data_IF_435760701789
#
_entry.id   IF_435760701789
#
_cell.length_a   1.000
_cell.length_b   1.000
_cell.length_c   1.000
_cell.angle_alpha   90.00
_cell.angle_beta   90.00
_cell.angle_gamma   90.00
#
_symmetry.space_group_name_H-M   'P 1'
#
loop_
_entity.id
_entity.type
_entity.pdbx_description
1 polymer ?
#
# COMPACT_ATOMS: atom_id res chain seq x y z
N UNK A 1 -8.03 -8.52 28.24
CA UNK A 1 -7.59 -7.08 27.98
C UNK A 1 -6.83 -6.67 28.98
N UNK A 2 -5.58 -6.25 28.75
CA UNK A 2 -4.22 -5.53 29.80
C UNK A 2 -4.75 -4.17 30.38
N UNK A 3 -5.16 -3.93 31.60
CA UNK A 3 -5.53 -2.90 32.29
C UNK A 3 -4.87 -1.68 31.92
N UNK A 4 -3.83 -1.75 31.39
CA UNK A 4 -2.84 -0.89 31.19
C UNK A 4 -2.98 -0.45 29.96
N UNK A 5 -3.91 -0.91 28.64
CA UNK A 5 -4.48 -0.62 27.77
C UNK A 5 -4.89 0.66 27.72
N UNK A 6 -4.53 1.41 26.68
CA UNK A 6 -5.44 3.02 26.29
C UNK A 6 -7.27 2.54 26.19
N UNK A 7 -7.68 3.10 26.72
CA UNK A 7 -9.19 3.12 26.24
C UNK A 7 -9.52 2.77 24.80
N UNK A 8 -9.07 4.08 24.13
CA UNK A 8 -9.63 3.98 22.51
C UNK A 8 -8.90 2.73 21.55
N UNK A 9 -8.39 1.77 22.17
CA UNK A 9 -8.04 0.32 21.49
C UNK A 9 -8.61 -0.24 22.33
N UNK A 10 -9.71 -0.67 23.36
CA UNK A 10 -9.97 -1.77 23.61
C UNK A 10 -11.39 -2.38 22.36
N UNK A 11 -12.05 -1.60 21.78
CA UNK A 11 -12.77 -2.30 20.91
C UNK A 11 -11.68 -2.37 19.61
N UNK A 12 -10.72 -2.46 19.49
CA UNK A 12 -10.01 -2.40 18.43
C UNK A 12 -10.12 -4.39 18.29
N UNK A 13 -10.63 -4.77 17.18
CA UNK A 13 -10.46 -6.46 17.06
C UNK A 13 -9.24 -7.10 16.64
N UNK A 14 -8.90 -7.83 16.29
CA UNK A 14 -7.51 -8.62 16.21
C UNK A 14 -7.62 -8.96 14.60
N UNK A 15 -6.64 -8.47 13.80
CA UNK A 15 -6.75 -9.21 12.20
C UNK A 15 -6.15 -10.45 12.22
N UNK A 16 -7.27 -11.13 11.52
CA UNK A 16 -7.37 -13.08 11.31
C UNK A 16 -6.61 -13.11 10.25
N UNK A 17 -4.96 -13.46 10.00
CA UNK A 17 -4.32 -13.64 9.19
C UNK A 17 -5.07 -14.87 8.49
N UNK A 18 -4.79 -15.06 7.00
CA UNK A 18 -5.15 -16.42 6.63
C UNK A 18 -4.52 -17.46 6.77
N UNK A 19 -5.26 -18.65 7.09
CA UNK A 19 -4.88 -19.86 7.07
C UNK A 19 -3.85 -20.30 6.96
N UNK A 20 -2.35 -21.02 7.78
CA UNK A 20 -1.52 -21.39 7.49
C UNK A 20 -1.08 -22.73 7.50
N UNK A 21 -1.54 -24.36 7.33
CA UNK A 21 -2.05 -25.26 8.05
C UNK A 21 -0.20 -26.05 7.38
N UNK A 22 0.24 -26.32 8.76
CA UNK A 22 1.31 -27.42 8.76
C UNK A 22 1.24 -28.77 8.47
N UNK A 23 0.50 -29.44 8.61
CA UNK A 23 0.04 -31.06 8.92
C UNK A 23 0.66 -31.94 7.81
N UNK A 24 0.33 -31.21 6.34
CA UNK A 24 0.58 -31.83 5.02
C UNK A 24 1.13 -30.70 4.34
N UNK A 25 1.26 -31.15 2.52
CA UNK A 25 2.29 -30.31 2.04
C UNK A 25 0.66 -30.00 1.15
N UNK A 26 0.39 -28.77 1.10
CA UNK A 26 -0.90 -28.02 0.46
C UNK A 26 -0.46 -27.29 -0.94
N UNK A 27 -1.19 -26.85 -1.43
CA UNK A 27 -1.20 -26.06 -2.80
C UNK A 27 -1.73 -24.54 -2.15
N UNK A 28 -0.58 -23.39 -1.69
CA UNK A 28 -1.43 -22.62 -0.91
C UNK A 28 -1.50 -21.70 -2.22
N UNK A 29 -2.85 -21.51 -1.90
CA UNK A 29 -3.49 -20.15 -3.09
C UNK A 29 -4.20 -18.84 -2.44
N UNK A 30 -3.96 -18.73 -0.92
CA UNK A 30 -3.95 -17.44 -0.19
C UNK A 30 -2.96 -17.22 0.27
N UNK A 31 -3.72 -15.69 0.80
CA UNK A 31 -2.34 -14.72 1.03
C UNK A 31 -1.45 -14.27 -0.19
N UNK A 32 -1.57 -14.65 -1.44
CA UNK A 32 -1.20 -14.05 -2.40
C UNK A 32 0.58 -14.05 -2.54
N UNK A 33 1.41 -14.95 -1.90
CA UNK A 33 2.63 -15.04 -2.04
C UNK A 33 3.17 -15.12 -3.08
N UNK A 34 4.32 -15.03 -3.35
CA UNK A 34 4.52 -15.52 -4.98
C UNK A 34 5.00 -16.85 -4.87
N UNK A 35 4.63 -17.66 -5.90
CA UNK A 35 4.96 -19.10 -5.87
C UNK A 35 6.54 -19.35 -6.27
N UNK A 36 7.54 -18.43 -6.98
CA UNK A 36 8.35 -18.39 -7.38
C UNK A 36 9.71 -17.86 -6.39
N UNK A 37 10.59 -18.51 -6.19
CA UNK A 37 11.75 -17.84 -5.62
C UNK A 37 12.03 -16.42 -5.91
N UNK A 38 13.06 -15.73 -4.96
CA UNK A 38 13.69 -14.77 -5.69
C UNK A 38 14.70 -14.97 -6.63
N UNK A 39 15.08 -14.01 -7.74
CA UNK A 39 15.62 -14.02 -8.48
C UNK A 39 17.11 -14.35 -7.99
N UNK A 40 17.96 -15.74 -9.33
CA UNK A 40 18.95 -15.88 -8.74
C UNK A 40 20.07 -14.76 -8.45
N UNK A 41 20.23 -13.49 -9.40
CA UNK A 41 20.72 -12.37 -8.29
C UNK A 41 20.67 -11.67 -7.15
N UNK A 42 19.73 -12.03 -6.74
CA UNK A 42 19.26 -12.04 -5.22
C UNK A 42 20.26 -12.51 -4.42
N UNK A 43 19.76 -13.84 -4.84
CA UNK A 43 20.37 -15.13 -3.71
C UNK A 43 21.73 -14.60 -4.25
N UNK A 44 22.85 -14.66 -5.35
CA UNK A 44 23.90 -14.64 -5.66
C UNK A 44 24.78 -13.22 -4.92
N UNK A 45 23.46 -12.21 -4.24
CA UNK A 45 24.25 -10.96 -3.74
C UNK A 45 24.04 -11.02 -2.01
N UNK A 46 23.16 -12.27 -1.54
CA UNK A 46 23.21 -12.73 0.04
C UNK A 46 24.21 -13.48 -0.02
N UNK A 47 25.30 -12.94 0.31
CA UNK A 47 26.93 -13.36 0.51
C UNK A 47 26.91 -13.17 2.08
N UNK A 48 28.49 -14.09 2.43
CA UNK A 48 28.73 -14.13 3.88
C UNK A 48 29.10 -12.87 4.50
N UNK A 49 29.93 -11.87 3.41
CA UNK A 49 30.24 -11.15 4.14
C UNK A 49 29.04 -9.97 4.11
N UNK A 50 28.10 -9.92 3.22
CA UNK A 50 27.01 -9.31 3.57
C UNK A 50 26.23 -9.59 4.92
N UNK A 51 25.97 -10.88 5.37
CA UNK A 51 25.64 -11.33 6.69
C UNK A 51 26.52 -10.83 7.66
N UNK A 52 27.78 -10.54 7.83
CA UNK A 52 28.56 -9.90 8.48
C UNK A 52 28.24 -8.19 8.71
N UNK A 53 28.38 -7.94 7.90
CA UNK A 53 27.44 -6.52 7.72
C UNK A 53 26.33 -6.36 8.72
N UNK A 54 25.37 -7.08 8.90
CA UNK A 54 24.25 -6.97 9.84
C UNK A 54 24.06 -6.60 11.18
N UNK A 55 25.64 -7.38 12.01
CA UNK A 55 26.19 -6.29 13.14
C UNK A 55 26.27 -4.88 12.90
N UNK A 56 25.99 -4.02 12.06
CA UNK A 56 25.94 -2.77 11.83
C UNK A 56 24.65 -2.02 11.69
N UNK A 57 24.11 -0.53 12.59
CA UNK A 57 23.09 -0.20 12.34
C UNK A 57 22.97 -0.01 10.49
N UNK A 58 22.05 0.12 9.73
CA UNK A 58 21.56 0.41 8.88
C UNK A 58 21.54 1.46 8.33
N UNK A 59 21.66 2.21 7.27
CA UNK A 59 21.55 3.40 6.93
C UNK A 59 20.31 4.25 6.79
N UNK A 60 20.51 5.07 8.05
CA UNK A 60 19.29 5.91 8.37
C UNK A 60 18.28 6.44 7.62
N UNK A 61 18.74 6.84 6.20
CA UNK A 61 18.50 7.41 5.32
C UNK A 61 17.69 6.67 4.22
N UNK A 62 18.39 5.51 3.86
CA UNK A 62 18.66 4.36 2.89
C UNK A 62 18.82 4.93 1.91
N UNK A 63 19.72 5.44 1.62
CA UNK A 63 20.00 6.75 0.36
C UNK A 63 20.47 5.81 -0.88
N UNK A 64 21.06 4.76 -0.71
CA UNK A 64 21.34 4.22 -2.42
C UNK A 64 20.25 3.21 -2.79
N UNK A 65 19.23 2.69 -1.45
CA UNK A 65 17.67 2.51 -1.87
C UNK A 65 17.03 3.26 -2.45
N UNK A 66 17.04 4.45 -2.15
CA UNK A 66 16.43 5.55 -2.35
C UNK A 66 16.49 6.51 -4.32
N UNK A 67 18.20 6.68 -4.36
CA UNK A 67 18.20 6.23 -5.62
C UNK A 67 18.56 5.84 -6.64
N UNK A 68 18.77 3.86 -6.23
CA UNK A 68 18.38 3.11 -7.12
C UNK A 68 16.81 3.12 -7.65
N UNK A 69 16.07 3.09 -6.74
CA UNK A 69 14.45 3.54 -6.96
C UNK A 69 14.11 4.87 -7.59
N UNK A 70 14.31 5.28 -7.59
CA UNK A 70 13.97 6.74 -8.07
C UNK A 70 14.84 6.79 -8.89
N UNK A 71 16.37 6.65 -9.88
CA UNK A 71 16.31 6.16 -11.27
C UNK A 71 15.50 4.75 -12.00
N UNK A 72 14.84 4.11 -11.21
CA UNK A 72 14.16 3.23 -11.66
C UNK A 72 13.33 3.71 -12.07
N UNK A 73 12.19 4.55 -11.41
CA UNK A 73 10.92 4.65 -11.24
C UNK A 73 10.60 6.70 -12.41
N UNK A 74 12.29 7.13 -12.37
CA UNK A 74 12.43 8.47 -13.28
C UNK A 74 12.03 9.63 -12.27
N UNK A 75 11.78 9.39 -11.03
CA UNK A 75 11.27 10.55 -9.91
C UNK A 75 12.53 11.19 -8.74
N UNK A 76 12.56 12.07 -8.59
CA UNK A 76 13.92 12.33 -7.28
C UNK A 76 13.82 11.70 -6.47
N UNK A 77 15.02 11.37 -5.66
CA UNK A 77 15.16 9.82 -4.05
C UNK A 77 14.31 11.04 -3.22
N UNK A 78 14.38 12.48 -3.16
CA UNK A 78 13.66 13.11 -1.77
C UNK A 78 12.10 12.86 -2.42
N UNK A 79 11.82 12.62 -3.15
CA UNK A 79 10.14 11.51 -3.51
C UNK A 79 9.90 10.38 -2.93
N UNK A 80 10.88 9.55 -3.08
CA UNK A 80 10.70 8.06 -2.47
C UNK A 80 11.16 7.99 -1.01
N UNK A 81 10.31 7.23 -0.01
CA UNK A 81 10.27 7.02 1.22
C UNK A 81 10.25 4.99 0.94
N UNK A 82 10.86 4.63 1.94
CA UNK A 82 10.69 3.43 2.04
C UNK A 82 10.75 2.89 3.48
N UNK A 83 10.30 1.51 3.60
CA UNK A 83 10.01 1.05 4.82
C UNK A 83 9.49 -0.64 5.38
N UNK A 84 9.05 -0.94 5.73
CA UNK A 84 8.73 -2.91 5.72
C UNK A 84 7.38 -3.06 5.21
N UNK A 85 7.96 -3.06 3.68
CA UNK A 85 6.39 -3.15 2.81
C UNK A 85 5.50 -2.15 2.83
N UNK A 86 4.16 -1.98 2.01
CA UNK A 86 2.98 -0.90 2.01
C UNK A 86 2.54 -0.74 3.19
N UNK A 87 2.42 -1.86 4.04
CA UNK A 87 1.41 -1.75 5.50
C UNK A 87 1.98 -0.98 6.26
N UNK A 88 3.30 -0.72 6.51
CA UNK A 88 3.60 0.39 7.34
C UNK A 88 3.76 1.71 6.55
N UNK A 89 3.73 1.79 5.01
CA UNK A 89 3.87 3.25 4.40
C UNK A 89 1.77 3.60 4.69
N UNK A 90 1.39 2.51 4.36
CA UNK A 90 -0.22 3.17 4.41
C UNK A 90 -0.33 3.18 6.09
N UNK A 91 -0.25 2.65 6.83
CA UNK A 91 0.02 3.11 8.41
C UNK A 91 -0.16 4.58 8.87
N UNK A 92 1.31 4.66 8.43
CA UNK A 92 1.91 6.20 8.18
C UNK A 92 1.59 7.28 7.66
N UNK A 93 0.63 6.75 6.35
CA UNK A 93 -0.14 7.75 5.42
C UNK A 93 -1.72 7.89 6.62
N UNK A 94 -2.29 7.41 7.19
CA UNK A 94 -4.05 7.00 7.26
C UNK A 94 -3.19 7.90 8.62
N UNK A 95 -2.33 7.26 9.16
CA UNK A 95 -1.67 8.28 10.66
C UNK A 95 -1.71 9.87 10.53
N UNK A 96 -0.84 10.45 9.22
CA UNK A 96 -0.07 11.82 8.97
C UNK A 96 -1.56 12.37 8.37
N UNK A 97 -2.38 11.48 7.28
CA UNK A 97 -3.01 12.49 6.19
C UNK A 97 -4.64 12.12 6.57
N UNK A 98 -5.38 11.12 7.14
CA UNK A 98 -6.09 10.85 7.81
C UNK A 98 -7.57 11.82 8.47
N UNK A 99 -7.28 13.12 8.91
CA UNK A 99 -7.39 14.21 9.66
C UNK A 99 -8.89 14.43 9.49
N UNK A 100 -9.16 14.68 8.01
CA UNK A 100 -10.30 15.02 7.56
C UNK A 100 -11.48 14.19 7.21
N UNK A 101 -10.50 12.65 7.59
CA UNK A 101 -11.61 11.57 7.50
C UNK A 101 -11.01 10.51 5.88
N UNK A 102 -11.35 9.49 5.71
CA UNK A 102 -10.86 8.49 4.71
C UNK A 102 -12.20 8.17 3.84
N UNK A 103 -11.88 7.55 2.52
CA UNK A 103 -12.44 7.32 1.59
C UNK A 103 -12.38 6.18 0.71
N UNK A 104 -12.20 5.08 0.37
CA UNK A 104 -12.08 3.69 0.14
C UNK A 104 -13.07 2.79 -0.52
N UNK A 105 -13.04 1.88 -1.48
CA UNK A 105 -13.91 0.85 -1.78
C UNK A 105 -14.32 0.20 -0.73
N UNK A 106 -15.86 -0.11 -0.40
CA UNK A 106 -16.20 -1.43 0.38
C UNK A 106 -15.00 -2.77 0.52
N UNK A 107 -15.22 -3.13 -1.02
CA UNK A 107 -14.38 -4.40 -1.19
C UNK A 107 -13.32 -4.29 -1.52
N UNK A 108 -11.57 -3.92 -0.98
CA UNK A 108 -10.84 -3.35 -1.06
C UNK A 108 -9.99 -4.39 0.11
N UNK A 109 -8.69 -3.95 0.10
CA UNK A 109 -7.63 -4.46 0.69
C UNK A 109 -8.06 -3.75 2.59
N UNK A 110 -7.62 -4.80 3.35
CA UNK A 110 -9.01 -5.20 4.63
C UNK A 110 -7.92 -3.99 5.53
N UNK A 111 -6.87 -3.94 5.53
CA UNK A 111 -5.89 -3.25 6.61
C UNK A 111 -6.77 -1.46 5.97
N UNK A 112 -7.17 -1.01 5.29
CA UNK A 112 -7.83 0.06 5.45
C UNK A 112 -8.30 0.47 6.46
N UNK A 113 -9.65 -0.39 6.46
CA UNK A 113 -10.71 -0.26 7.67
C UNK A 113 -10.01 -0.34 8.80
N UNK A 114 -8.96 -1.27 9.12
CA UNK A 114 -8.20 -1.69 9.98
C UNK A 114 -7.34 0.16 10.44
N UNK A 115 -6.32 0.64 9.78
CA UNK A 115 -6.19 1.68 10.14
C UNK A 115 -7.13 2.87 10.40
N UNK A 116 -7.95 3.02 9.63
CA UNK A 116 -9.16 3.84 9.91
C UNK A 116 -9.87 4.04 11.46
N UNK A 117 -9.67 2.53 12.16
CA UNK A 117 -9.97 2.42 12.99
C UNK A 117 -9.31 2.99 14.16
N UNK A 118 -8.04 2.56 13.74
CA UNK A 118 -6.71 2.28 14.87
C UNK A 118 -6.76 3.90 15.23
N UNK A 119 -6.86 4.50 14.54
CA UNK A 119 -6.36 6.38 14.44
C UNK A 119 -7.97 7.29 14.66
N UNK A 120 -9.10 6.47 14.57
CA UNK A 120 -10.44 6.82 15.04
C UNK A 120 -10.53 7.99 13.90
N UNK A 121 -10.57 7.77 12.79
CA UNK A 121 -10.75 8.22 11.30
C UNK A 121 -11.76 7.73 11.38
N UNK A 122 -12.98 9.04 10.78
CA UNK A 122 -14.40 8.54 10.04
C UNK A 122 -13.91 7.98 8.54
N UNK A 123 -13.92 6.89 7.97
CA UNK A 123 -14.07 6.41 7.03
C UNK A 123 -15.33 5.93 6.45
N UNK A 124 -15.41 6.42 4.94
CA UNK A 124 -16.62 6.29 3.94
C UNK A 124 -15.90 4.72 3.11
N UNK A 125 -16.98 4.53 3.04
CA UNK A 125 -16.67 2.88 2.49
C UNK A 125 -17.53 3.05 0.80
N UNK A 126 -17.04 3.09 0.01
CA UNK A 126 -17.96 3.34 -1.08
C UNK A 126 -18.53 1.60 -2.10
N UNK A 127 -19.56 1.67 -2.13
CA UNK A 127 -19.57 0.03 -2.49
C UNK A 127 -19.01 0.19 -3.91
N UNK A 128 -18.74 -1.00 -4.57
CA UNK A 128 -18.26 -1.24 -6.35
C UNK A 128 -19.04 -1.54 -7.01
N UNK A 129 -18.94 -0.95 -8.44
CA UNK A 129 -20.62 -1.47 -8.82
C UNK A 129 -20.97 -3.01 -9.02
N UNK A 130 -21.51 -3.67 -9.95
CA UNK A 130 -21.95 -4.90 -9.76
C UNK A 130 -21.27 -5.90 -10.77
N UNK A 131 -20.24 -5.09 -11.24
CA UNK A 131 -19.46 -6.22 -12.12
C UNK A 131 -18.00 -5.96 -11.55
N UNK A 132 -17.43 -5.41 -10.13
CA UNK A 132 -16.64 -4.70 -9.07
C UNK A 132 -15.84 -3.91 -9.59
N UNK A 133 -16.00 -3.37 -10.42
CA UNK A 133 -14.97 -2.03 -10.68
C UNK A 133 -16.00 -0.64 -9.68
N UNK A 134 -14.50 0.08 -9.84
CA UNK A 134 -14.39 1.43 -9.04
C UNK A 134 -15.18 2.39 -10.16
N UNK A 135 -16.67 2.82 -9.61
CA UNK A 135 -16.82 4.17 -10.36
C UNK A 135 -15.99 5.44 -9.64
N UNK A 136 -15.32 5.80 -10.50
CA UNK A 136 -14.10 6.96 -10.15
C UNK A 136 -14.63 8.57 -9.34
N UNK A 137 -15.76 8.86 -10.35
CA UNK A 137 -16.59 9.70 -9.77
C UNK A 137 -17.11 10.07 -8.49
N UNK A 138 -17.27 8.55 -7.77
CA UNK A 138 -17.94 8.93 -6.50
C UNK A 138 -16.64 9.38 -5.48
N UNK A 139 -16.02 8.94 -6.21
CA UNK A 139 -14.15 9.56 -4.86
C UNK A 139 -13.92 11.21 -5.48
N UNK A 140 -14.57 11.77 -6.55
CA UNK A 140 -14.25 13.17 -6.51
C UNK A 140 -15.09 14.12 -5.86
N UNK A 141 -14.18 14.93 -5.12
CA UNK A 141 -14.41 16.54 -4.77
C UNK A 141 -15.03 15.58 -3.16
N UNK A 142 -14.20 14.78 -2.60
CA UNK A 142 -14.57 14.52 -1.31
C UNK A 142 -13.77 14.93 -0.02
N UNK A 143 -13.38 15.64 -0.33
CA UNK A 143 -12.29 16.61 0.46
C UNK A 143 -11.74 16.01 1.98
N UNK A 144 -11.20 14.72 1.74
CA UNK A 144 -11.06 13.49 2.52
C UNK A 144 -9.52 12.78 2.04
N UNK A 145 -9.37 12.33 2.79
CA UNK A 145 -7.86 11.16 2.07
C UNK A 145 -8.99 9.94 1.24
N UNK A 146 -8.16 10.25 0.08
CA UNK A 146 -8.99 9.09 -0.93
C UNK A 146 -7.62 7.85 -0.87
N UNK A 147 -8.32 6.79 -0.93
CA UNK A 147 -7.32 5.41 -0.92
C UNK A 147 -7.74 4.07 -2.26
N UNK A 148 -7.09 4.30 -2.79
CA UNK A 148 -7.44 2.85 -3.86
C UNK A 148 -6.27 2.05 -4.32
N UNK A 149 -6.70 0.91 -3.90
CA UNK A 149 -5.58 -0.54 -4.98
C UNK A 149 -6.04 0.18 -6.31
N UNK A 150 -4.88 -0.15 -7.10
CA UNK A 150 -5.07 -0.54 -8.20
C UNK A 150 -3.74 -1.12 -9.01
N UNK A 151 -4.04 -2.13 -9.27
CA UNK A 151 -5.21 -3.50 -9.29
C UNK A 151 -5.60 -3.35 -7.75
N UNK A 152 -6.96 -3.24 -7.54
CA UNK A 152 -7.60 -3.54 -6.07
C UNK A 152 -7.93 -5.27 -6.08
N UNK A 153 -7.60 -4.98 -4.64
CA UNK A 153 -7.12 -6.81 -4.16
C UNK A 153 -8.63 -6.52 -3.18
N UNK A 154 -9.69 -7.82 -3.26
CA UNK A 154 -8.86 -9.01 -3.84
C UNK A 154 -9.91 -8.88 -5.48
N UNK A 155 -10.59 -7.78 -5.98
CA UNK A 155 -11.33 -8.05 -6.99
C UNK A 155 -10.10 -8.41 -8.55
N UNK A 156 -8.78 -7.71 -8.50
CA UNK A 156 -7.83 -7.14 -9.74
C UNK A 156 -8.26 -6.30 -10.81
N UNK A 157 -9.56 -5.96 -10.33
CA UNK A 157 -10.13 -5.00 -10.96
C UNK A 157 -9.14 -3.41 -11.38
N UNK A 158 -8.90 -2.74 -12.39
CA UNK A 158 -8.37 -1.83 -12.48
C UNK A 158 -8.82 -0.50 -13.07
N UNK A 159 -8.71 0.85 -12.75
CA UNK A 159 -9.20 2.00 -13.40
C UNK A 159 -7.96 2.54 -14.08
N UNK A 160 -8.23 3.27 -15.14
CA UNK A 160 -7.40 3.91 -15.87
C UNK A 160 -7.04 4.97 -15.47
N UNK A 161 -5.85 5.09 -15.77
CA UNK A 161 -4.48 6.43 -15.24
C UNK A 161 -5.18 7.91 -15.34
N UNK A 162 -6.26 8.32 -16.36
CA UNK A 162 -7.10 8.95 -16.59
C UNK A 162 -8.05 9.57 -15.48
N UNK A 163 -8.69 8.16 -15.03
CA UNK A 163 -9.58 8.56 -13.72
C UNK A 163 -8.96 8.99 -12.99
N UNK A 164 -8.06 8.25 -12.54
CA UNK A 164 -7.12 8.47 -11.30
C UNK A 164 -6.67 9.69 -11.20
N UNK A 165 -6.22 10.81 -12.24
CA UNK A 165 -6.21 12.03 -12.50
C UNK A 165 -7.36 13.22 -12.31
N UNK A 166 -8.03 12.49 -12.67
CA UNK A 166 -9.59 13.24 -11.98
C UNK A 166 -10.09 13.16 -10.73
N UNK A 167 -9.88 12.07 -9.90
CA UNK A 167 -9.89 12.08 -8.84
C UNK A 167 -9.07 13.15 -8.23
N UNK A 168 -7.48 13.26 -8.06
CA UNK A 168 -6.38 13.55 -7.76
C UNK A 168 -6.36 15.18 -7.92
N UNK A 169 -7.55 15.81 -9.36
CA UNK A 169 -7.28 17.63 -9.78
C UNK A 169 -8.78 17.81 -8.81
N UNK A 170 -10.08 16.63 -8.24
CA UNK A 170 -11.08 17.34 -8.20
C UNK A 170 -10.82 17.23 -6.35
N UNK A 171 -9.76 17.08 -6.11
CA UNK A 171 -9.29 16.95 -4.36
C UNK A 171 -8.19 17.64 -4.13
N UNK A 172 -7.71 18.73 -4.32
CA UNK A 172 -6.62 19.38 -4.57
C UNK A 172 -6.53 19.57 -3.08
N UNK A 173 -6.84 19.78 -1.88
CA UNK A 173 -6.47 19.94 -0.17
C UNK A 173 -6.50 18.56 0.42
N UNK A 174 -6.87 17.61 0.09
CA UNK A 174 -6.55 16.11 0.49
C UNK A 174 -5.97 15.12 -0.30
N UNK A 175 -5.55 13.97 0.55
CA UNK A 175 -4.38 13.07 -0.41
C UNK A 175 -5.09 12.09 -1.07
N UNK A 176 -4.70 11.94 -2.13
CA UNK A 176 -5.27 10.32 -2.82
C UNK A 176 -4.03 9.60 -3.01
N UNK A 177 -4.24 8.43 -2.26
CA UNK A 177 -3.08 7.66 -2.19
C UNK A 177 -3.65 6.12 -3.00
N UNK A 178 -2.77 6.31 -4.00
CA UNK A 178 -3.19 4.97 -4.83
C UNK A 178 -1.56 3.52 -4.18
N UNK A 179 -2.73 2.53 -4.41
CA UNK A 179 -1.69 1.50 -3.54
C UNK A 179 -2.23 0.51 -4.93
N UNK A 180 -0.37 0.39 -5.57
CA UNK A 180 -0.21 -0.10 -6.68
C UNK A 180 0.76 -1.52 -5.99
N UNK A 181 0.16 -2.16 -4.56
CA UNK A 181 0.84 -3.22 -4.65
C UNK A 181 0.69 -4.61 -5.72
N UNK A 182 -0.28 -4.53 -6.56
CA UNK A 182 0.21 -5.14 -7.61
C UNK A 182 -0.03 -4.91 -8.79
N UNK A 183 0.52 -3.44 -9.05
CA UNK A 183 0.43 -2.97 -10.74
C UNK A 183 1.11 -3.75 -11.42
N UNK A 184 2.81 -4.56 -10.80
CA UNK A 184 3.30 -5.54 -11.50
C UNK A 184 2.70 -6.44 -12.40
N UNK A 185 1.35 -6.63 -12.17
CA UNK A 185 0.60 -7.88 -12.58
C UNK A 185 -0.09 -7.69 -13.69
N UNK A 186 -0.13 -6.39 -14.08
CA UNK A 186 -0.70 -6.14 -15.46
C UNK A 186 -1.69 -4.78 -15.43
N UNK A 187 -1.43 -3.74 -14.18
CA UNK A 187 -1.93 -2.40 -13.95
C UNK A 187 -0.79 -1.29 -15.15
N UNK A 188 -2.04 -0.23 -15.09
CA UNK A 188 -0.71 1.04 -15.30
C UNK A 188 -0.33 1.90 -14.30
N UNK A 189 0.95 1.98 -14.14
CA UNK A 189 1.15 2.68 -12.96
C UNK A 189 0.78 4.47 -12.95
N UNK A 190 0.52 4.62 -12.10
CA UNK A 190 0.06 6.48 -11.84
C UNK A 190 1.21 7.26 -11.19
N UNK A 191 2.65 6.67 -10.88
CA UNK A 191 3.29 7.29 -10.67
C UNK A 191 4.30 8.55 -11.79
N UNK A 192 3.87 9.07 -12.88
CA UNK A 192 4.25 9.71 -13.66
C UNK A 192 3.26 11.43 -13.50
N UNK A 193 2.19 10.94 -12.73
CA UNK A 193 1.65 11.48 -11.99
C UNK A 193 1.77 12.63 -10.75
N UNK A 194 2.57 11.73 -9.88
CA UNK A 194 3.49 12.12 -9.10
C UNK A 194 4.08 13.62 -9.14
N UNK A 195 4.41 13.93 -10.14
CA UNK A 195 5.57 14.67 -10.73
C UNK A 195 4.78 16.37 -10.82
N UNK A 196 3.80 16.15 -11.20
CA UNK A 196 2.11 16.99 -11.69
C UNK A 196 1.57 17.33 -9.99
N UNK A 197 1.19 16.56 -9.77
CA UNK A 197 -0.19 16.80 -8.21
C UNK A 197 1.23 16.51 -7.16
N UNK A 198 0.80 17.20 -6.33
CA UNK A 198 1.37 17.23 -5.18
C UNK A 198 0.90 16.78 -4.12
N UNK A 199 -0.94 16.27 -4.54
CA UNK A 199 -1.91 15.59 -3.54
C UNK A 199 -1.86 14.46 -3.69
N UNK A 200 -0.41 13.64 -4.73
CA UNK A 200 -0.73 12.34 -5.44
C UNK A 200 0.33 11.45 -4.39
N UNK A 201 0.36 10.11 -3.68
CA UNK A 201 0.93 9.28 -2.84
C UNK A 201 0.45 7.77 -3.81
N UNK A 202 1.79 7.45 -4.70
CA UNK A 202 1.90 6.27 -4.97
C UNK A 202 2.72 5.22 -3.74
N UNK A 203 1.89 4.24 -3.45
CA UNK A 203 2.84 3.15 -3.02
C UNK A 203 3.24 1.76 -3.21
N UNK A 204 3.87 1.11 -3.76
CA UNK A 204 4.36 -0.02 -4.25
C UNK A 204 5.00 -1.18 -3.23
N UNK A 205 5.15 -2.15 -3.16
CA UNK A 205 5.97 -3.15 -2.56
C UNK A 205 6.45 -4.30 -3.28
N UNK A 206 7.73 -4.70 -2.49
CA UNK A 206 8.59 -6.24 -3.29
C UNK A 206 7.96 -7.31 -2.50
N UNK A 207 7.27 -7.44 -1.70
CA UNK A 207 6.11 -8.81 -1.31
C UNK A 207 5.77 -9.32 -2.04
N UNK A 208 5.28 -8.97 -3.15
CA UNK A 208 4.40 -9.34 -4.37
C UNK A 208 5.52 -10.17 -5.41
N UNK A 209 5.39 -9.52 -6.33
CA UNK A 209 6.46 -9.28 -7.26
C UNK A 209 7.90 -9.81 -7.56
N UNK A 210 8.40 -9.35 -7.04
CA UNK A 210 9.41 -9.34 -6.46
C UNK A 210 10.49 -10.14 -5.57
N UNK A 211 9.88 -10.91 -4.70
CA UNK A 211 10.10 -11.38 -3.31
C UNK A 211 11.19 -11.07 -2.36
#
# INVERSE_FOLDING_TARGET
>A
MSRFLNQQYQSLEAYTPGEQPRDMQYIKLNTNESPYPPAPSVVEAMTAEQVELLRLYSDPTAKNLKETLAGLYGVSPENVFVSNGSDEVLNFAFMAFGGKGAVFPDISYGFYEVYAELYGINAEKIPLEADFSVDYRKYCGKNKMVVIANPNAPTGMTIPVWQIEEIVKTNPDSLVLIDEAYVDFGGETCLPLTEVYDNLLVTRTFSKSRC
#
